data_IF_432229583411
#
_entry.id   IF_432229583411
#
_cell.length_a   1.000
_cell.length_b   1.000
_cell.length_c   1.000
_cell.angle_alpha   90.00
_cell.angle_beta   90.00
_cell.angle_gamma   90.00
#
_symmetry.space_group_name_H-M   'P 1'
#
loop_
_entity.id
_entity.type
_entity.pdbx_description
1 polymer ?
#
# COMPACT_ATOMS: atom_id res chain seq x y z
N UNK A 1 -6.23 -8.82 -2.05
CA UNK A 1 -4.99 -8.54 -1.21
C UNK A 1 -5.24 -6.71 -1.17
N UNK A 2 -4.78 -6.48 0.06
CA UNK A 2 -4.69 -4.85 0.17
C UNK A 2 -2.91 -4.03 0.14
N UNK A 3 -3.11 -3.35 -0.96
CA UNK A 3 -2.25 -2.28 -1.14
C UNK A 3 -2.26 -1.50 -0.03
N UNK A 4 -0.71 -1.13 0.56
CA UNK A 4 -0.92 -0.24 2.20
C UNK A 4 -0.24 0.64 1.31
N UNK A 5 0.97 0.93 0.72
CA UNK A 5 1.30 2.08 0.34
C UNK A 5 2.05 2.10 -0.73
N UNK A 6 2.72 3.20 -0.94
CA UNK A 6 3.47 3.02 -2.78
C UNK A 6 4.41 4.69 -2.44
N UNK A 7 5.28 5.06 -3.14
CA UNK A 7 6.08 5.75 -3.68
C UNK A 7 5.48 6.47 -4.76
N UNK A 8 5.52 7.35 -5.04
CA UNK A 8 5.25 8.53 -5.70
C UNK A 8 5.99 8.79 -7.21
N UNK A 9 5.96 8.12 -7.93
CA UNK A 9 7.29 8.26 -9.03
C UNK A 9 6.73 9.34 -10.35
N UNK A 10 5.03 9.47 -10.70
CA UNK A 10 4.85 10.60 -11.61
C UNK A 10 3.52 11.35 -11.20
N UNK A 11 3.07 12.19 -11.61
CA UNK A 11 1.87 12.63 -10.79
C UNK A 11 1.66 13.19 -9.58
N UNK A 12 2.90 13.53 -8.65
CA UNK A 12 3.38 13.86 -7.40
C UNK A 12 2.16 15.42 -7.03
N UNK A 13 2.32 16.17 -7.31
CA UNK A 13 1.82 17.60 -7.28
C UNK A 13 -0.31 16.82 -7.23
N UNK A 14 -0.48 16.50 -8.05
CA UNK A 14 -2.10 15.77 -8.07
C UNK A 14 -2.23 15.08 -6.99
N UNK A 15 -0.96 14.25 -6.68
CA UNK A 15 -1.27 13.20 -5.52
C UNK A 15 -1.68 14.35 -4.15
N UNK A 16 -0.37 15.36 -3.80
CA UNK A 16 -0.75 16.11 -2.77
C UNK A 16 -1.78 17.17 -2.55
N UNK A 17 -2.13 17.63 -3.74
CA UNK A 17 -3.57 18.25 -3.93
C UNK A 17 -4.57 17.89 -3.19
N UNK A 18 -4.78 16.24 -3.97
CA UNK A 18 -6.13 15.42 -3.57
C UNK A 18 -5.71 14.74 -1.87
N UNK A 19 -4.15 15.18 -1.45
CA UNK A 19 -4.35 14.94 -0.09
C UNK A 19 -4.24 15.89 0.64
N UNK A 20 -4.69 17.24 0.28
CA UNK A 20 -4.94 18.40 0.85
C UNK A 20 -3.97 19.19 1.08
N UNK A 21 -3.30 18.91 0.08
CA UNK A 21 -1.98 20.34 -0.14
C UNK A 21 -0.79 20.08 0.52
N UNK A 22 -1.17 19.15 1.46
CA UNK A 22 0.18 18.56 2.23
C UNK A 22 1.23 17.76 1.69
N UNK A 23 2.83 18.28 1.10
CA UNK A 23 3.89 17.66 1.01
C UNK A 23 4.24 16.92 1.99
N UNK A 24 4.27 15.62 2.35
CA UNK A 24 5.01 14.73 3.23
C UNK A 24 6.16 13.61 2.67
N UNK A 25 7.09 14.17 1.12
CA UNK A 25 8.10 13.60 0.66
C UNK A 25 7.48 12.03 0.34
N UNK A 26 8.64 10.88 0.65
CA UNK A 26 8.37 9.68 0.48
C UNK A 26 7.29 9.22 1.34
N UNK A 27 6.85 9.83 2.39
CA UNK A 27 5.81 8.89 3.12
C UNK A 27 4.34 9.39 2.28
N UNK A 28 4.69 10.40 1.68
CA UNK A 28 2.93 10.68 1.07
C UNK A 28 1.50 9.98 0.89
N UNK A 29 2.22 8.66 0.18
CA UNK A 29 1.02 7.78 0.18
C UNK A 29 1.20 6.22 1.09
N UNK A 30 2.10 6.49 2.34
CA UNK A 30 2.22 5.39 3.32
C UNK A 30 1.18 4.91 4.41
N UNK A 31 0.39 4.29 3.49
CA UNK A 31 -0.97 3.74 4.38
C UNK A 31 -2.15 3.83 3.51
N UNK A 32 -2.68 2.75 3.63
CA UNK A 32 -3.82 2.11 2.43
C UNK A 32 -4.84 3.27 2.39
N UNK A 33 -5.35 3.93 3.32
CA UNK A 33 -6.24 5.57 2.99
C UNK A 33 -5.75 6.97 2.41
N UNK A 34 -4.19 6.70 2.49
CA UNK A 34 -3.47 7.66 2.35
C UNK A 34 -3.05 7.43 0.18
N UNK A 35 -2.70 6.02 0.37
CA UNK A 35 -2.84 5.49 -1.38
C UNK A 35 -3.96 5.77 -1.95
N UNK A 36 -5.12 5.55 -1.01
CA UNK A 36 -6.89 5.64 -1.94
C UNK A 36 -6.98 7.17 -2.54
N UNK A 37 -6.85 8.13 -1.26
CA UNK A 37 -6.35 9.51 -1.77
C UNK A 37 -6.02 10.20 -2.85
N UNK A 38 -4.61 9.72 -2.73
CA UNK A 38 -3.40 10.30 -3.42
C UNK A 38 -3.36 9.81 -5.04
N UNK A 39 -4.12 8.80 -5.10
CA UNK A 39 -4.36 7.72 -6.77
C UNK A 39 -5.86 8.49 -6.64
N UNK A 40 -6.95 8.78 -5.94
CA UNK A 40 -8.11 9.44 -6.41
C UNK A 40 -8.80 8.41 -6.79
N UNK A 41 -8.87 7.14 -5.61
CA UNK A 41 -10.05 6.39 -5.80
C UNK A 41 -11.23 6.68 -4.59
N UNK A 42 -12.22 6.38 -5.27
CA UNK A 42 -13.34 6.66 -4.94
C UNK A 42 -14.27 5.41 -4.49
N UNK A 43 -15.41 5.43 -3.84
CA UNK A 43 -16.55 4.57 -3.64
C UNK A 43 -16.85 3.56 -4.78
N UNK A 44 -17.02 4.82 -5.92
CA UNK A 44 -17.83 4.73 -7.22
C UNK A 44 -17.47 3.83 -7.69
N UNK A 45 -15.73 3.47 -7.70
CA UNK A 45 -15.06 2.79 -8.53
C UNK A 45 -14.85 1.42 -7.93
N UNK A 46 -15.94 0.48 -6.87
CA UNK A 46 -16.35 -0.42 -6.55
C UNK A 46 -16.22 -1.17 -7.74
N UNK A 47 -16.03 -2.46 -7.59
CA UNK A 47 -15.27 -3.36 -8.93
C UNK A 47 -15.30 -3.09 -10.02
N UNK A 48 -14.54 -2.26 -9.92
CA UNK A 48 -13.96 -1.79 -11.21
C UNK A 48 -12.43 -2.62 -11.67
N UNK A 49 -12.49 -3.27 -12.79
CA UNK A 49 -11.45 -3.69 -12.86
C UNK A 49 -10.22 -3.45 -12.94
N UNK A 50 -9.11 -4.92 -12.49
CA UNK A 50 -7.42 -3.73 -12.38
C UNK A 50 -6.78 -4.81 -13.76
N UNK A 51 -6.34 -4.31 -14.53
CA UNK A 51 -5.56 -5.04 -15.36
C UNK A 51 -3.79 -5.43 -14.80
N UNK A 52 -3.20 -6.52 -15.10
CA UNK A 52 -2.39 -6.87 -14.39
C UNK A 52 -1.45 -7.17 -15.94
N UNK A 53 0.01 -6.39 -15.34
CA UNK A 53 0.96 -6.52 -16.90
C UNK A 53 0.86 -5.08 -17.65
N UNK A 54 1.45 -4.98 -18.56
CA UNK A 54 1.35 -3.88 -19.77
C UNK A 54 -0.07 -3.88 -20.64
N UNK A 55 -1.12 -2.70 -20.18
CA UNK A 55 -2.61 -2.76 -21.17
C UNK A 55 -2.17 -2.39 -22.64
N UNK A 56 -3.41 -2.92 -22.92
CA UNK A 56 -2.81 -2.56 -24.76
C UNK A 56 -3.60 -1.54 -24.66
N UNK A 57 -4.70 -1.00 -24.05
CA UNK A 57 -5.42 0.05 -24.32
C UNK A 57 -5.31 1.05 -23.14
N UNK A 58 -5.86 2.19 -23.03
CA UNK A 58 -5.58 2.85 -21.89
C UNK A 58 -6.73 2.29 -20.77
N UNK A 59 -6.27 1.93 -19.81
CA UNK A 59 -7.56 1.52 -18.49
C UNK A 59 -6.95 2.47 -16.79
N UNK A 60 -8.22 2.13 -16.28
CA UNK A 60 -8.07 3.17 -14.91
C UNK A 60 -7.15 2.48 -14.04
N UNK A 61 -7.02 1.61 -13.94
CA UNK A 61 -6.46 0.76 -12.84
C UNK A 61 -5.63 -0.52 -13.73
N UNK A 62 -4.23 -0.57 -13.33
CA UNK A 62 -2.94 -0.94 -13.96
C UNK A 62 -1.96 -1.69 -12.63
N UNK A 63 -2.13 -2.90 -12.76
CA UNK A 63 -0.76 -3.18 -11.83
C UNK A 63 0.06 -4.05 -12.85
N UNK A 64 1.43 -3.12 -12.87
CA UNK A 64 2.71 -4.10 -13.68
C UNK A 64 3.61 -4.24 -12.52
N UNK A 65 3.89 -5.29 -12.89
CA UNK A 65 5.52 -6.22 -12.18
C UNK A 65 6.60 -5.61 -12.50
N UNK A 66 7.37 -5.37 -11.76
CA UNK A 66 8.62 -4.62 -11.80
C UNK A 66 9.43 -5.25 -12.51
N UNK A 67 10.27 -4.80 -13.85
CA UNK A 67 11.18 -4.99 -14.28
C UNK A 67 12.22 -6.38 -14.15
N UNK A 68 12.75 -6.27 -12.60
CA UNK A 68 13.31 -7.29 -12.14
C UNK A 68 12.68 -7.77 -10.50
N UNK A 69 12.31 -8.66 -10.17
CA UNK A 69 12.03 -9.33 -9.36
C UNK A 69 13.00 -8.57 -7.83
N UNK A 70 11.57 -8.31 -7.07
CA UNK A 70 12.37 -7.77 -5.47
C UNK A 70 13.15 -8.98 -4.99
N UNK A 71 14.39 -8.93 -4.62
CA UNK A 71 15.58 -9.97 -3.64
C UNK A 71 14.62 -10.46 -2.73
N UNK A 72 15.00 -11.70 -2.71
CA UNK A 72 14.06 -12.18 -1.62
C UNK A 72 14.58 -12.11 -0.44
N UNK A 73 15.60 -11.95 0.40
CA UNK A 73 16.12 -11.31 0.87
C UNK A 73 16.10 -9.93 2.00
N UNK A 74 15.10 -9.26 1.13
CA UNK A 74 14.26 -7.88 1.46
C UNK A 74 12.93 -8.08 1.26
N UNK A 75 12.42 -9.44 1.32
CA UNK A 75 10.94 -9.63 1.24
C UNK A 75 11.25 -9.97 3.17
N UNK A 76 10.00 -9.23 3.31
CA UNK A 76 9.62 -9.34 4.87
C UNK A 76 8.22 -9.51 5.23
N UNK A 77 8.10 -10.21 6.19
CA UNK A 77 6.38 -10.78 6.43
C UNK A 77 6.26 -10.47 8.02
N UNK A 78 4.73 -10.63 8.19
CA UNK A 78 4.68 -10.43 9.58
C UNK A 78 3.12 -9.92 10.27
N UNK A 79 2.79 -9.46 10.89
CA UNK A 79 1.24 -8.96 11.50
C UNK A 79 0.95 -7.89 10.95
N UNK A 80 -0.19 -7.98 10.75
CA UNK A 80 -1.12 -6.86 9.67
C UNK A 80 -1.21 -5.74 10.74
N UNK A 81 -0.97 -4.70 10.40
CA UNK A 81 -1.41 -3.27 11.15
C UNK A 81 -2.77 -2.85 11.20
N UNK A 82 -3.20 -2.30 12.87
CA UNK A 82 -4.60 -2.08 12.62
C UNK A 82 -5.45 -3.25 13.43
N UNK A 83 -4.87 -4.35 12.64
CA UNK A 83 -6.13 -5.55 13.06
C UNK A 83 -6.15 -6.06 14.31
N UNK A 84 -7.34 -6.19 14.79
CA UNK A 84 -7.50 -6.36 16.35
C UNK A 84 -7.79 -7.11 16.29
N UNK A 85 -7.71 -8.46 17.76
CA UNK A 85 -7.90 -9.50 17.78
C UNK A 85 -6.56 -10.41 17.46
N UNK A 86 -7.12 -11.90 17.64
CA UNK A 86 -6.09 -13.06 17.20
C UNK A 86 -5.74 -12.62 15.42
N UNK A 87 -6.43 -12.28 14.57
CA UNK A 87 -5.66 -11.92 13.40
C UNK A 87 -4.74 -10.24 13.27
N UNK A 88 -4.70 -10.46 14.43
CA UNK A 88 -3.70 -8.89 14.38
C UNK A 88 -2.39 -9.56 14.94
N UNK A 89 -1.96 -10.96 15.40
CA UNK A 89 -1.27 -11.31 15.69
C UNK A 89 0.29 -12.52 15.00
N UNK A 90 0.95 -13.06 14.77
CA UNK A 90 1.97 -13.13 14.36
C UNK A 90 1.82 -14.67 13.85
N UNK A 91 0.09 -14.93 14.46
CA UNK A 91 -0.23 -16.05 13.67
C UNK A 91 -0.64 -15.81 12.47
N UNK A 92 -1.46 -14.75 12.07
CA UNK A 92 -1.91 -14.59 10.71
C UNK A 92 -0.66 -13.44 9.95
N UNK A 93 0.42 -13.58 9.72
CA UNK A 93 1.23 -12.87 9.02
C UNK A 93 1.46 -12.84 7.65
N UNK A 94 0.26 -12.25 7.28
CA UNK A 94 0.11 -11.92 5.98
C UNK A 94 -0.25 -10.47 5.40
N UNK A 95 0.58 -9.80 6.14
CA UNK A 95 1.43 -8.60 5.75
C UNK A 95 2.87 -8.77 5.03
N UNK A 96 2.77 -8.21 4.07
CA UNK A 96 4.10 -8.38 3.21
C UNK A 96 4.81 -6.66 3.02
N UNK A 97 6.19 -6.51 3.15
CA UNK A 97 6.74 -5.38 2.38
C UNK A 97 7.98 -5.50 1.92
N UNK A 98 8.72 -4.82 0.92
CA UNK A 98 10.19 -4.76 1.07
C UNK A 98 11.06 -4.29 2.36
N UNK A 99 12.19 -4.47 2.49
CA UNK A 99 12.66 -4.40 3.43
C UNK A 99 13.89 -2.88 3.56
N UNK A 100 13.39 -1.82 4.09
CA UNK A 100 14.29 -0.44 4.34
C UNK A 100 13.58 0.35 2.80
N UNK A 101 12.65 -0.66 2.37
CA UNK A 101 11.50 0.95 1.35
C UNK A 101 10.69 2.20 2.39
N UNK A 102 10.86 3.52 2.28
CA UNK A 102 11.10 4.66 2.77
C UNK A 102 9.41 4.83 3.25
N UNK A 103 8.86 4.47 1.60
CA UNK A 103 7.22 4.32 1.50
C UNK A 103 6.53 3.40 2.75
N UNK A 104 7.21 2.45 3.13
CA UNK A 104 6.18 1.31 3.86
C UNK A 104 5.93 2.31 5.20
N UNK A 105 4.52 1.99 5.97
CA UNK A 105 4.17 2.39 6.69
C UNK A 105 4.84 2.06 8.03
N UNK A 106 5.21 2.82 9.31
CA UNK A 106 5.59 2.24 10.64
C UNK A 106 4.34 1.05 11.08
N UNK A 107 4.64 -0.30 11.44
CA UNK A 107 3.94 -1.28 12.30
C UNK A 107 2.85 -0.76 13.07
N UNK A 108 1.92 -0.82 13.34
CA UNK A 108 0.65 0.00 14.86
C UNK A 108 -0.14 -1.64 15.32
N UNK A 109 -0.43 -2.01 16.09
CA UNK A 109 -0.62 -3.44 16.54
C UNK A 109 -2.01 -2.92 16.71
N UNK A 110 -3.21 -3.75 15.88
CA UNK A 110 -4.49 -3.44 16.63
C UNK A 110 -4.84 -3.14 17.93
N UNK A 111 -6.22 -3.55 18.96
CA UNK A 111 -6.39 -3.74 20.06
C UNK A 111 -6.81 -4.92 20.10
N UNK A 112 -6.49 -5.49 21.46
CA UNK A 112 -6.14 -7.23 22.03
C UNK A 112 -5.89 -7.87 21.19
N UNK A 113 -4.68 -7.54 20.33
CA UNK A 113 -3.79 -9.03 20.14
C UNK A 113 -3.21 -9.43 20.75
N UNK A 114 -3.54 -10.66 21.18
CA UNK A 114 -2.75 -11.99 22.23
C UNK A 114 -1.06 -12.19 21.69
N UNK A 115 -0.58 -12.15 22.94
CA UNK A 115 0.95 -12.67 22.67
C UNK A 115 1.69 -11.10 22.51
N UNK A 116 2.04 -10.37 23.54
CA UNK A 116 2.70 -9.34 22.68
C UNK A 116 4.03 -9.24 23.78
#
# INVERSE_FOLDING_TARGET
MLLRAGEVLEGRDLAVQRRGGRETGIQLLSGPGRLGQGLGIELSMDAQPVTVGVPAEPVTFALKPPAEPVRHELLRRGPRVGVSGVGGSAEFPWRWWIDGDRSVSAYRPGKNVPGR
#
